data_IF_853224921644
#
_entry.id   IF_853224921644
#
_cell.length_a   1.000
_cell.length_b   1.000
_cell.length_c   1.000
_cell.angle_alpha   90.00
_cell.angle_beta   90.00
_cell.angle_gamma   90.00
#
_symmetry.space_group_name_H-M   'P 1'
#
loop_
_entity.id
_entity.type
_entity.pdbx_description
1 polymer ?
#
# COMPACT_ATOMS: atom_id res chain seq x y z
N UNK A 1 20.15 12.37 13.61
CA UNK A 1 18.92 12.27 13.49
C UNK A 1 17.80 11.05 12.65
N UNK A 2 17.56 9.72 13.17
CA UNK A 2 17.68 8.66 11.92
C UNK A 2 17.32 8.79 10.91
N UNK A 3 16.05 9.62 11.21
CA UNK A 3 15.48 9.96 10.02
C UNK A 3 15.54 10.69 9.34
N UNK A 4 16.80 11.97 9.59
CA UNK A 4 17.37 12.62 8.37
C UNK A 4 18.51 12.01 7.28
N UNK A 5 19.72 11.10 8.23
CA UNK A 5 20.08 10.29 7.45
C UNK A 5 19.46 9.38 6.12
N UNK A 6 17.97 8.35 6.86
CA UNK A 6 17.64 7.58 6.11
C UNK A 6 17.21 8.84 4.82
N UNK A 7 16.99 10.21 4.54
CA UNK A 7 16.01 10.59 3.93
C UNK A 7 17.42 11.21 2.94
N UNK A 8 18.44 11.24 3.35
CA UNK A 8 19.39 11.50 2.69
C UNK A 8 20.22 10.52 1.74
N UNK A 9 19.72 9.32 2.47
CA UNK A 9 20.20 7.82 1.89
C UNK A 9 19.46 8.02 0.63
N UNK A 10 17.95 8.00 1.32
CA UNK A 10 17.06 7.66 -0.28
C UNK A 10 17.64 8.54 -1.06
N UNK A 11 18.21 9.73 -0.83
CA UNK A 11 18.09 11.45 -2.29
C UNK A 11 18.89 10.53 -2.90
N UNK A 12 20.33 10.71 -2.42
CA UNK A 12 21.55 10.20 -2.70
C UNK A 12 21.63 8.97 -3.17
N UNK A 13 20.12 7.91 -3.26
CA UNK A 13 20.20 6.40 -4.15
C UNK A 13 19.49 6.98 -5.35
N UNK A 14 18.50 7.58 -5.63
CA UNK A 14 17.83 8.37 -6.78
C UNK A 14 18.07 9.13 -7.25
N UNK A 15 19.31 10.12 -6.93
CA UNK A 15 20.47 10.71 -8.18
C UNK A 15 21.54 10.16 -8.48
N UNK A 16 21.80 8.83 -7.41
CA UNK A 16 23.09 8.19 -7.93
C UNK A 16 22.46 7.59 -9.43
N UNK A 17 20.85 6.75 -9.60
CA UNK A 17 20.45 5.82 -10.83
C UNK A 17 20.07 7.60 -11.50
N UNK A 18 20.23 8.19 -11.38
CA UNK A 18 20.02 9.74 -12.67
C UNK A 18 18.68 9.94 -12.39
N UNK A 19 17.50 9.25 -11.99
CA UNK A 19 16.25 9.42 -11.59
C UNK A 19 16.03 10.70 -11.18
N UNK A 20 15.49 11.69 -11.70
CA UNK A 20 14.84 13.08 -11.52
C UNK A 20 14.59 12.82 -9.67
N UNK A 21 15.09 13.50 -9.08
CA UNK A 21 14.41 13.85 -7.84
C UNK A 21 13.90 15.57 -7.38
N UNK A 22 12.71 15.34 -7.00
CA UNK A 22 11.74 16.38 -6.61
C UNK A 22 11.70 16.94 -5.07
N UNK A 23 11.95 17.46 -4.57
CA UNK A 23 11.23 17.51 -3.26
C UNK A 23 10.44 18.74 -2.83
N UNK A 24 9.83 18.76 -2.01
CA UNK A 24 8.91 19.52 -1.60
C UNK A 24 8.20 19.19 -0.14
N UNK A 25 8.69 20.16 1.03
CA UNK A 25 8.32 19.74 1.92
C UNK A 25 7.01 20.33 2.61
N UNK A 26 6.29 19.29 2.99
CA UNK A 26 4.79 20.05 3.49
C UNK A 26 4.76 21.04 4.43
N UNK A 27 5.74 20.72 6.08
CA UNK A 27 6.13 21.05 6.67
C UNK A 27 6.37 23.16 6.71
N UNK A 28 7.07 23.52 5.67
CA UNK A 28 7.18 24.72 4.87
C UNK A 28 6.66 25.00 4.11
N UNK A 29 5.41 24.54 3.86
CA UNK A 29 4.56 24.76 2.34
C UNK A 29 3.50 25.60 3.20
N UNK A 30 3.12 26.73 3.18
CA UNK A 30 2.24 27.45 3.44
C UNK A 30 1.77 27.09 5.29
N UNK A 31 2.56 27.07 5.68
CA UNK A 31 1.98 26.54 7.80
C UNK A 31 0.67 27.43 7.95
N UNK A 32 0.66 28.59 7.17
CA UNK A 32 -0.81 29.29 7.68
C UNK A 32 -1.73 29.03 7.13
N UNK A 33 -1.71 27.87 5.94
CA UNK A 33 -2.88 27.07 5.60
C UNK A 33 -3.23 25.61 6.80
N UNK A 34 -2.02 25.33 6.66
CA UNK A 34 -1.82 23.98 7.54
C UNK A 34 -2.80 24.14 8.41
N UNK A 35 -2.70 25.07 9.56
CA UNK A 35 -2.79 25.14 11.37
C UNK A 35 -4.47 25.86 10.73
N UNK A 36 -4.80 26.19 9.53
CA UNK A 36 -6.41 27.28 9.61
C UNK A 36 -7.26 26.76 8.65
N UNK A 37 -6.77 25.85 7.47
CA UNK A 37 -7.53 25.30 6.27
C UNK A 37 -7.23 24.11 6.43
N UNK A 38 -6.93 22.76 6.73
CA UNK A 38 -6.26 21.51 6.18
C UNK A 38 -6.74 22.04 4.79
N UNK A 39 -8.15 21.58 4.20
CA UNK A 39 -8.99 21.63 2.85
C UNK A 39 -7.85 22.12 1.62
N UNK A 40 -7.96 23.68 1.76
CA UNK A 40 -7.21 24.51 0.78
C UNK A 40 -5.51 24.13 0.72
N UNK A 41 -5.29 24.23 2.21
CA UNK A 41 -3.55 23.77 2.51
C UNK A 41 -3.44 22.52 1.36
N UNK A 42 -4.30 21.24 1.40
CA UNK A 42 -4.18 20.44 0.48
C UNK A 42 -4.07 20.43 -1.12
N UNK A 43 -5.43 21.47 -1.15
CA UNK A 43 -5.45 21.69 -2.80
C UNK A 43 -4.62 22.95 -3.42
N UNK A 44 -3.69 23.80 -2.31
CA UNK A 44 -2.66 24.53 -2.90
C UNK A 44 -1.51 23.83 -3.05
N UNK A 45 -1.20 22.54 -2.03
CA UNK A 45 0.26 21.83 -2.28
C UNK A 45 -0.50 21.14 -3.55
N UNK A 46 -1.42 20.31 -3.77
CA UNK A 46 -2.07 19.74 -4.68
C UNK A 46 -1.38 20.08 -6.01
N UNK A 47 -1.87 21.76 -5.85
CA UNK A 47 -1.55 22.58 -7.39
C UNK A 47 0.27 22.55 -7.37
N UNK A 48 0.88 22.38 -6.75
CA UNK A 48 2.60 22.93 -6.79
C UNK A 48 2.60 21.23 -6.98
N UNK A 49 2.77 20.24 -6.49
CA UNK A 49 2.51 18.90 -6.66
C UNK A 49 2.93 18.97 -8.21
N UNK A 50 1.37 18.91 -8.95
CA UNK A 50 1.13 19.14 -10.06
C UNK A 50 2.03 19.79 -11.03
N UNK A 51 2.69 20.81 -10.47
CA UNK A 51 3.43 21.94 -11.48
C UNK A 51 4.59 21.54 -11.50
N UNK A 52 5.04 21.11 -10.07
CA UNK A 52 6.36 20.12 -10.44
C UNK A 52 6.71 19.25 -11.31
N UNK A 53 5.36 18.19 -11.46
CA UNK A 53 5.76 16.87 -11.88
C UNK A 53 5.25 16.97 -13.43
N UNK A 54 4.75 18.08 -13.48
CA UNK A 54 3.99 18.40 -15.28
C UNK A 54 5.14 18.26 -16.66
N UNK A 55 6.42 18.53 -15.91
CA UNK A 55 7.13 18.32 -17.00
C UNK A 55 7.83 17.18 -17.24
N UNK A 56 7.23 15.83 -16.76
CA UNK A 56 7.80 14.19 -16.67
C UNK A 56 6.58 13.69 -17.41
N UNK A 57 5.62 13.84 -17.63
CA UNK A 57 4.38 13.20 -18.59
C UNK A 57 4.03 11.71 -17.36
N UNK A 58 3.88 12.04 -16.28
CA UNK A 58 3.34 11.04 -15.67
C UNK A 58 2.39 10.20 -16.38
N UNK A 59 2.53 8.67 -16.66
CA UNK A 59 1.83 7.94 -17.26
C UNK A 59 1.07 6.92 -15.97
N UNK A 60 1.79 6.81 -14.85
CA UNK A 60 1.05 6.07 -13.63
C UNK A 60 2.16 6.30 -12.76
N UNK A 61 1.78 7.15 -11.35
CA UNK A 61 2.17 7.19 -9.96
C UNK A 61 1.94 5.97 -9.29
N UNK A 62 3.17 6.35 -8.44
CA UNK A 62 2.92 4.93 -6.92
C UNK A 62 3.32 5.62 -6.03
N UNK A 63 1.93 5.71 -4.77
CA UNK A 63 1.88 6.01 -3.49
C UNK A 63 3.30 5.05 -2.30
N UNK A 64 3.68 5.21 -2.73
CA UNK A 64 5.20 4.53 -1.68
C UNK A 64 5.25 4.76 -0.68
N UNK A 65 4.51 4.93 0.57
CA UNK A 65 4.69 5.69 1.72
C UNK A 65 4.49 7.13 1.60
N UNK A 66 3.49 7.81 0.79
CA UNK A 66 3.39 8.80 1.19
C UNK A 66 1.93 9.06 2.25
N UNK A 67 2.71 9.68 3.07
CA UNK A 67 1.59 10.28 4.60
C UNK A 67 1.19 11.57 4.51
N UNK A 68 0.65 11.71 3.21
CA UNK A 68 -0.55 12.74 3.18
C UNK A 68 -1.43 12.18 2.55
N UNK A 69 -2.63 13.58 2.39
CA UNK A 69 -4.25 13.33 1.87
C UNK A 69 -3.21 13.64 0.30
N UNK A 70 -3.85 13.32 -0.63
CA UNK A 70 -3.69 14.01 -2.19
C UNK A 70 -5.20 14.79 -1.89
N UNK A 71 -4.87 15.72 -3.00
CA UNK A 71 -6.28 16.79 -3.19
C UNK A 71 -6.93 15.70 -4.69
N UNK A 72 -8.02 16.16 -4.58
CA UNK A 72 -8.80 15.63 -5.44
C UNK A 72 -8.48 15.98 -6.72
N UNK A 73 -8.26 16.96 -7.35
CA UNK A 73 -8.18 17.31 -8.60
C UNK A 73 -6.90 16.75 -9.15
N UNK A 74 -5.60 16.18 -8.16
CA UNK A 74 -4.29 15.58 -8.75
C UNK A 74 -5.05 14.14 -8.60
N UNK A 75 -6.06 13.56 -7.85
CA UNK A 75 -6.47 12.18 -8.02
C UNK A 75 -6.94 12.43 -9.81
N UNK A 76 -7.86 12.80 -10.27
CA UNK A 76 -8.08 13.23 -10.96
C UNK A 76 -7.61 13.27 -12.51
N UNK A 77 -6.51 13.60 -12.74
CA UNK A 77 -5.16 14.18 -13.30
C UNK A 77 -4.61 13.25 -13.51
N UNK A 78 -4.14 12.54 -12.33
CA UNK A 78 -2.79 11.00 -12.40
C UNK A 78 -3.93 9.98 -12.30
N UNK A 79 -2.98 8.73 -12.82
CA UNK A 79 -3.35 7.60 -12.32
C UNK A 79 -2.32 7.21 -11.61
N UNK A 80 -2.77 7.42 -10.17
CA UNK A 80 -2.07 6.99 -9.18
C UNK A 80 -2.23 5.90 -8.52
N UNK A 81 -1.50 4.86 -8.09
CA UNK A 81 -1.72 3.45 -7.00
C UNK A 81 -1.24 3.76 -5.67
N UNK A 82 -2.22 3.43 -4.63
CA UNK A 82 -1.47 3.18 -3.38
C UNK A 82 -1.26 1.88 -2.70
N UNK A 83 -0.53 1.25 -2.55
CA UNK A 83 -0.36 0.45 -1.54
C UNK A 83 -1.44 -0.24 -0.47
N UNK A 84 -1.80 -1.37 0.25
CA UNK A 84 -2.65 -1.41 0.88
C UNK A 84 -2.72 -2.61 1.32
N UNK A 85 -2.33 -3.13 2.61
CA UNK A 85 -1.83 -4.47 2.95
C UNK A 85 -2.70 -5.09 3.50
N UNK A 86 -4.08 -5.47 2.08
CA UNK A 86 -5.25 -6.60 2.40
C UNK A 86 -4.92 -7.07 1.14
N UNK A 87 -6.16 -8.14 0.79
CA UNK A 87 -6.50 -8.20 -0.38
C UNK A 87 -7.70 -7.51 -0.78
N UNK A 88 -8.53 -7.18 -2.31
CA UNK A 88 -9.05 -6.50 -2.40
C UNK A 88 -10.90 -6.69 -2.01
N UNK A 89 -11.26 -7.41 -1.13
CA UNK A 89 -12.16 -7.73 -0.09
C UNK A 89 -12.19 -7.92 0.99
N UNK A 90 -10.83 -7.02 1.40
CA UNK A 90 -10.11 -7.31 3.23
C UNK A 90 -10.80 -6.87 3.37
N UNK A 91 -10.11 -6.46 4.99
CA UNK A 91 -9.91 -5.61 5.51
C UNK A 91 -9.41 -4.12 5.39
N UNK A 92 -9.85 -2.99 6.57
CA UNK A 92 -9.04 -1.83 5.47
C UNK A 92 -9.16 -1.16 6.89
N UNK A 93 -7.82 0.14 6.45
CA UNK A 93 -7.44 0.53 8.40
C UNK A 93 -6.13 0.42 7.87
N UNK A 94 -5.41 0.32 8.93
CA UNK A 94 -3.67 0.39 9.66
C UNK A 94 -3.42 -1.09 8.98
N UNK A 95 -2.20 -1.44 8.49
CA UNK A 95 -1.89 -2.96 8.72
C UNK A 95 -2.21 -3.56 9.97
N UNK A 96 -1.93 -2.52 10.83
CA UNK A 96 -2.23 -3.61 12.31
C UNK A 96 -3.37 -4.36 12.62
N UNK A 97 -4.37 -3.14 12.43
CA UNK A 97 -5.91 -3.25 12.04
C UNK A 97 -6.11 -4.31 11.41
N UNK A 98 -5.79 -4.29 10.45
CA UNK A 98 -5.92 -5.22 9.02
C UNK A 98 -5.56 -6.72 9.82
N UNK A 99 -4.15 -6.85 10.60
CA UNK A 99 -3.69 -8.29 10.54
C UNK A 99 -4.44 -8.59 11.54
N UNK A 100 -5.07 -7.52 13.13
CA UNK A 100 -5.79 -8.31 13.97
C UNK A 100 -7.06 -8.30 13.88
N UNK A 101 -7.76 -7.72 12.05
CA UNK A 101 -8.90 -8.18 11.78
C UNK A 101 -9.21 -9.49 11.40
N UNK A 102 -8.03 -9.90 10.89
CA UNK A 102 -7.70 -11.63 9.93
C UNK A 102 -8.07 -12.13 11.00
N UNK A 103 -6.83 -12.06 11.62
CA UNK A 103 -6.89 -13.21 13.07
C UNK A 103 -8.11 -13.23 13.56
N UNK A 104 -8.92 -11.84 14.09
CA UNK A 104 -10.40 -12.47 15.02
C UNK A 104 -11.42 -12.87 14.03
N UNK A 105 -11.34 -12.96 12.51
CA UNK A 105 -11.86 -13.89 11.48
C UNK A 105 -11.70 -14.88 11.28
N UNK A 106 -10.46 -15.36 11.62
CA UNK A 106 -9.99 -16.71 11.46
C UNK A 106 -9.50 -16.97 9.93
N UNK A 107 -8.92 -15.57 9.28
CA UNK A 107 -9.39 -15.78 7.58
C UNK A 107 -8.12 -16.76 7.17
N UNK A 108 -8.40 -17.82 6.51
CA UNK A 108 -7.05 -18.52 5.93
C UNK A 108 -6.29 -17.72 4.76
N UNK A 109 -6.48 -16.80 4.38
CA UNK A 109 -6.00 -15.49 2.99
C UNK A 109 -5.56 -13.92 3.76
N UNK A 110 -4.12 -14.11 3.66
CA UNK A 110 -3.84 -12.60 3.32
C UNK A 110 -3.16 -12.44 2.33
N UNK A 111 -3.28 -10.89 2.17
CA UNK A 111 -2.43 -10.31 0.29
C UNK A 111 -2.13 -8.82 0.95
N UNK A 112 -1.92 -8.02 -0.43
CA UNK A 112 -1.48 -6.98 -0.24
C UNK A 112 -2.26 -6.74 -1.80
N UNK A 113 -2.51 -5.54 -2.09
CA UNK A 113 -3.22 -4.82 -3.15
C UNK A 113 -2.78 -3.06 -3.72
N UNK A 114 -2.52 -2.80 -4.60
CA UNK A 114 -2.32 -1.50 -5.58
C UNK A 114 -3.89 -1.31 -5.91
N UNK A 115 -4.22 -0.24 -5.11
CA UNK A 115 -5.96 0.50 -5.78
C UNK A 115 -5.42 1.68 -6.20
N UNK A 116 -6.27 2.18 -7.17
CA UNK A 116 -6.71 3.70 -7.54
C UNK A 116 -6.83 4.42 -6.56
N UNK A 117 -5.60 5.22 -6.61
CA UNK A 117 -6.13 6.76 -5.36
C UNK A 117 -7.70 7.72 -6.25
N UNK A 118 -8.40 7.97 -5.11
CA UNK A 118 -9.75 8.56 -5.71
C UNK A 118 -10.05 9.99 -4.52
N UNK A 119 -11.08 10.78 -5.03
CA UNK A 119 -11.70 11.46 -3.87
C UNK A 119 -12.07 10.91 -2.83
N UNK A 120 -12.19 9.72 -2.93
CA UNK A 120 -12.91 8.98 -1.79
C UNK A 120 -11.77 8.64 -1.01
N UNK A 121 -10.81 8.28 -0.51
CA UNK A 121 -10.07 8.19 -0.18
C UNK A 121 -9.78 6.32 0.36
N UNK A 122 -9.19 5.64 -0.12
CA UNK A 122 -8.78 4.31 0.20
C UNK A 122 -10.16 3.45 -0.21
N UNK A 123 -10.63 4.22 -1.27
CA UNK A 123 -11.72 3.47 -1.78
C UNK A 123 -11.96 3.30 -3.44
N UNK A 124 -10.88 3.72 -4.33
CA UNK A 124 -10.76 3.35 -5.40
C UNK A 124 -10.82 1.67 -5.66
N UNK A 125 -10.91 1.65 -7.15
CA UNK A 125 -10.59 0.17 -7.51
C UNK A 125 -9.36 -0.39 -7.34
N UNK A 126 -9.45 -1.59 -6.64
CA UNK A 126 -7.91 -2.42 -6.41
C UNK A 126 -7.90 -2.65 -7.58
N UNK A 127 -6.42 -2.65 -8.64
CA UNK A 127 -6.35 -2.82 -9.78
C UNK A 127 -5.23 -4.32 -9.46
N UNK A 128 -4.35 -4.53 -8.57
CA UNK A 128 -3.56 -5.52 -9.12
C UNK A 128 -3.60 -6.41 -7.68
N UNK A 129 -3.41 -7.03 -7.45
CA UNK A 129 -3.15 -7.72 -5.94
C UNK A 129 -2.50 -9.22 -6.02
N UNK A 130 -1.59 -9.60 -5.01
CA UNK A 130 -0.86 -10.54 -4.37
C UNK A 130 -1.54 -11.47 -2.81
N UNK A 131 -1.60 -12.95 -3.51
CA UNK A 131 -2.50 -13.36 -1.46
C UNK A 131 -1.68 -14.87 -1.54
N UNK A 132 -1.58 -14.83 -0.16
CA UNK A 132 -0.91 -15.70 0.57
C UNK A 132 -1.61 -16.75 1.13
N UNK A 133 -1.32 -17.72 2.22
CA UNK A 133 -2.24 -18.85 2.96
C UNK A 133 -1.47 -18.18 4.15
N UNK A 134 -2.60 -17.92 5.12
CA UNK A 134 -2.19 -17.57 6.58
C UNK A 134 -2.64 -19.11 7.28
N UNK A 135 -2.78 -21.00 6.44
CA UNK A 135 -2.78 -21.43 7.20
C UNK A 135 -1.52 -22.58 6.44
N UNK A 136 -1.55 -23.94 6.71
CA UNK A 136 -0.72 -24.77 6.52
C UNK A 136 0.54 -24.65 7.12
N UNK A 137 1.71 -25.14 6.66
CA UNK A 137 2.95 -25.51 7.13
C UNK A 137 3.52 -23.85 7.87
N UNK A 138 3.85 -23.82 8.71
CA UNK A 138 4.38 -22.45 9.55
C UNK A 138 3.51 -21.79 9.91
N UNK A 139 1.93 -21.56 9.44
CA UNK A 139 0.94 -20.78 10.31
C UNK A 139 0.12 -21.65 11.48
N UNK A 140 0.04 -23.71 10.63
CA UNK A 140 -1.18 -23.80 12.32
C UNK A 140 -0.68 -24.01 13.95
N UNK A 141 0.43 -24.10 13.76
CA UNK A 141 0.93 -24.23 15.28
C UNK A 141 0.93 -22.94 15.73
N UNK A 142 1.13 -21.68 15.25
CA UNK A 142 0.96 -20.47 15.56
C UNK A 142 -0.68 -19.98 15.93
N UNK A 143 -1.35 -20.91 15.04
CA UNK A 143 -2.96 -20.49 15.42
C UNK A 143 -3.39 -21.34 16.34
N UNK A 144 -3.02 -23.04 16.57
CA UNK A 144 -2.99 -23.43 17.83
C UNK A 144 -2.45 -22.71 19.26
N UNK A 145 -1.17 -22.32 18.91
CA UNK A 145 -0.70 -21.55 20.19
C UNK A 145 -1.80 -19.91 20.71
N UNK A 146 -2.17 -19.59 19.97
CA UNK A 146 -3.11 -18.34 19.86
C UNK A 146 -4.36 -18.81 20.47
N UNK A 147 -4.98 -20.17 20.18
CA UNK A 147 -6.21 -20.90 20.73
C UNK A 147 -6.04 -21.14 21.80
N UNK A 148 -4.97 -21.23 22.48
CA UNK A 148 -4.49 -21.73 23.48
C UNK A 148 -4.54 -20.47 24.89
N UNK A 149 -3.95 -19.53 24.20
CA UNK A 149 -4.01 -18.28 24.75
C UNK A 149 -5.30 -17.37 25.37
N UNK A 150 -6.37 -18.04 23.84
CA UNK A 150 -7.70 -17.65 24.19
C UNK A 150 -8.79 -18.95 25.29
N UNK A 151 -8.02 -19.65 25.95
CA UNK A 151 -9.10 -20.39 26.92
C UNK A 151 -8.80 -19.50 28.24
N UNK A 152 -7.81 -18.76 28.07
CA UNK A 152 -7.99 -17.95 29.42
C UNK A 152 -7.98 -16.57 29.45
N UNK A 153 -8.15 -15.83 27.96
CA UNK A 153 -7.50 -14.56 27.89
C UNK A 153 -8.62 -14.23 26.31
N UNK A 154 -8.98 -12.99 26.54
CA UNK A 154 -9.67 -12.43 25.34
C UNK A 154 -8.83 -12.32 24.28
N UNK A 155 -9.06 -11.80 22.84
CA UNK A 155 -8.39 -11.34 21.59
C UNK A 155 -7.84 -10.49 22.34
N UNK A 156 -9.08 -9.12 22.49
CA UNK A 156 -8.59 -7.82 22.84
C UNK A 156 -7.89 -7.59 23.47
N UNK A 157 -7.48 -8.42 24.77
CA UNK A 157 -6.38 -8.48 26.08
C UNK A 157 -5.03 -8.64 25.10
N UNK A 158 -4.95 -9.97 24.32
CA UNK A 158 -3.89 -10.40 23.71
C UNK A 158 -3.25 -9.30 22.98
N UNK A 159 -3.70 -8.39 21.38
CA UNK A 159 -3.95 -7.26 20.99
C UNK A 159 -3.37 -6.34 21.98
N UNK A 160 -3.77 -6.00 22.79
CA UNK A 160 -3.25 -4.82 24.09
C UNK A 160 -2.04 -5.38 24.48
N UNK A 161 -1.89 -6.77 25.12
CA UNK A 161 -0.36 -6.42 25.76
C UNK A 161 0.52 -7.32 25.04
N UNK A 162 0.50 -7.98 23.96
CA UNK A 162 1.22 -8.46 23.01
C UNK A 162 1.69 -7.53 21.74
N UNK A 163 0.04 -7.28 21.39
CA UNK A 163 -0.06 -6.61 20.03
C UNK A 163 1.36 -6.95 19.16
N UNK A 164 1.87 -6.29 18.39
CA UNK A 164 2.73 -6.66 17.16
C UNK A 164 3.54 -7.59 17.42
N UNK A 165 4.19 -8.20 18.98
CA UNK A 165 5.43 -9.25 18.81
C UNK A 165 3.94 -10.31 19.21
N UNK A 166 2.80 -10.12 19.14
CA UNK A 166 1.94 -11.95 19.23
C UNK A 166 2.54 -12.63 17.90
N UNK A 167 2.93 -13.78 18.22
CA UNK A 167 3.80 -14.80 17.04
C UNK A 167 2.93 -15.17 15.78
N UNK A 168 1.97 -15.39 15.87
CA UNK A 168 1.09 -15.25 14.63
C UNK A 168 0.95 -13.93 14.07
N UNK A 169 0.44 -12.65 14.27
CA UNK A 169 0.15 -11.40 13.99
C UNK A 169 1.84 -11.06 12.70
N UNK A 170 2.88 -11.22 14.08
CA UNK A 170 4.06 -11.27 13.07
C UNK A 170 4.46 -11.76 12.63
N UNK A 171 4.25 -13.57 12.14
CA UNK A 171 4.43 -14.11 10.93
C UNK A 171 3.52 -13.74 9.81
N UNK A 172 2.18 -13.20 9.81
CA UNK A 172 1.43 -12.67 8.62
C UNK A 172 2.19 -11.16 8.33
N UNK A 173 2.49 -10.58 9.31
CA UNK A 173 3.33 -9.08 9.22
C UNK A 173 4.78 -9.18 8.23
N UNK A 174 5.64 -9.93 8.24
CA UNK A 174 7.02 -10.12 7.95
C UNK A 174 6.67 -10.95 6.41
N UNK A 175 5.24 -12.00 6.44
CA UNK A 175 5.34 -12.45 5.01
C UNK A 175 4.27 -11.65 4.06
N UNK A 176 3.43 -10.79 4.67
CA UNK A 176 2.90 -9.66 3.88
C UNK A 176 3.98 -8.57 3.06
N UNK A 177 4.93 -8.29 4.17
CA UNK A 177 5.94 -7.33 3.94
C UNK A 177 6.83 -7.37 2.58
N UNK A 178 7.29 -8.57 2.91
CA UNK A 178 8.17 -9.16 2.08
C UNK A 178 7.43 -9.53 0.50
N UNK A 179 6.27 -8.95 0.17
CA UNK A 179 5.35 -9.41 -0.57
C UNK A 179 5.21 -7.51 -1.63
N UNK A 180 5.12 -6.98 -0.45
CA UNK A 180 4.69 -5.11 -0.89
C UNK A 180 5.64 -5.01 -2.16
N UNK A 181 6.85 -4.85 -1.79
CA UNK A 181 7.64 -4.52 -3.07
C UNK A 181 7.52 -4.98 -4.34
N UNK A 182 7.89 -6.26 -4.55
CA UNK A 182 7.56 -7.07 -5.83
C UNK A 182 6.59 -6.88 -5.98
N UNK A 183 5.16 -6.84 -5.28
CA UNK A 183 3.90 -6.32 -5.95
C UNK A 183 3.93 -4.93 -6.36
N UNK A 184 4.89 -4.31 -6.27
CA UNK A 184 4.78 -2.77 -6.70
C UNK A 184 6.13 -3.20 -7.91
N UNK A 185 6.78 -3.94 -8.40
CA UNK A 185 7.49 -3.88 -9.25
C UNK A 185 6.96 -4.94 -10.67
N UNK A 186 6.09 -6.02 -9.72
CA UNK A 186 5.32 -6.40 -10.98
C UNK A 186 4.12 -5.93 -11.84
N UNK A 187 3.59 -4.76 -10.61
CA UNK A 187 2.06 -3.90 -11.31
C UNK A 187 3.17 -2.90 -12.14
N UNK A 188 4.13 -2.54 -11.76
CA UNK A 188 4.69 -1.53 -12.70
C UNK A 188 4.91 -2.30 -14.20
N UNK A 189 5.98 -3.76 -13.88
CA UNK A 189 5.98 -4.24 -15.50
C UNK A 189 4.78 -4.79 -16.09
N UNK A 190 3.69 -5.07 -15.28
CA UNK A 190 2.12 -5.30 -15.65
C UNK A 190 1.65 -4.34 -16.84
N UNK A 191 2.05 -2.85 -16.36
CA UNK A 191 1.72 -1.96 -17.06
C UNK A 191 2.60 -1.81 -17.87
N UNK A 192 3.95 -1.71 -18.05
CA UNK A 192 4.94 -1.52 -19.34
C UNK A 192 5.04 -2.09 -20.21
N UNK A 193 4.36 -3.76 -20.04
CA UNK A 193 4.42 -4.72 -21.03
C UNK A 193 3.12 -4.46 -21.50
N UNK A 194 2.24 -3.73 -21.00
CA UNK A 194 0.62 -3.43 -21.47
C UNK A 194 -0.13 -4.34 -21.04
N UNK A 195 -0.24 -5.59 -20.85
CA UNK A 195 -0.90 -6.38 -20.05
C UNK A 195 -2.01 -5.98 -18.99
N UNK A 196 -1.59 -5.23 -18.43
CA UNK A 196 -2.62 -4.23 -17.84
C UNK A 196 -2.71 -2.41 -18.35
N UNK A 197 -4.25 -2.02 -18.40
CA UNK A 197 -4.07 -0.58 -18.27
C UNK A 197 -5.08 0.01 -17.89
N UNK A 198 -5.25 1.36 -17.55
CA UNK A 198 -6.27 2.20 -16.81
C UNK A 198 -6.99 3.06 -18.01
N UNK A 199 -8.28 2.89 -18.00
CA UNK A 199 -8.76 3.84 -19.28
C UNK A 199 -9.95 4.23 -18.30
N UNK A 200 -10.55 5.35 -18.11
CA UNK A 200 -11.38 5.82 -17.42
C UNK A 200 -11.72 5.32 -15.82
N UNK A 201 -10.05 5.70 -15.10
CA UNK A 201 -10.15 5.02 -14.12
C UNK A 201 -10.61 3.55 -13.81
N UNK A 202 -10.65 2.82 -14.83
CA UNK A 202 -11.18 0.98 -14.98
C UNK A 202 -10.28 0.78 -14.94
N UNK A 203 -9.88 -0.76 -14.42
CA UNK A 203 -8.88 -1.71 -15.00
C UNK A 203 -9.35 -2.30 -16.35
N UNK A 204 -8.20 -2.39 -17.40
CA UNK A 204 -8.27 -3.11 -18.59
C UNK A 204 -7.19 -4.03 -19.10
N UNK A 205 -7.97 -5.66 -19.27
CA UNK A 205 -6.70 -6.70 -19.21
C UNK A 205 -7.06 -7.19 -20.50
N UNK A 206 -6.03 -7.81 -21.35
CA UNK A 206 -6.73 -7.79 -22.91
C UNK A 206 -7.62 -7.49 -24.00
N UNK A 207 -7.56 -6.14 -23.61
CA UNK A 207 -8.38 -5.00 -24.29
C UNK A 207 -10.16 -4.99 -23.59
N UNK A 208 -10.47 -6.22 -22.74
CA UNK A 208 -11.48 -5.88 -21.73
C UNK A 208 -11.60 -5.21 -20.64
N UNK A 209 -12.35 -4.31 -19.93
CA UNK A 209 -12.62 -3.96 -18.66
C UNK A 209 -12.83 -5.65 -17.65
N UNK A 210 -12.07 -5.54 -16.58
CA UNK A 210 -11.69 -6.18 -15.89
C UNK A 210 -12.58 -5.71 -14.70
N UNK A 211 -13.54 -6.16 -13.87
CA UNK A 211 -14.12 -5.90 -12.61
C UNK A 211 -13.75 -6.43 -11.85
N UNK A 212 -12.95 -7.58 -11.66
CA UNK A 212 -11.79 -7.76 -10.10
C UNK A 212 -10.17 -7.25 -10.45
N UNK A 213 -9.75 -7.11 -9.67
CA UNK A 213 -8.28 -6.94 -9.78
C UNK A 213 -7.67 -7.63 -10.38
N UNK A 214 -6.62 -7.75 -10.92
CA UNK A 214 -5.82 -8.60 -11.66
C UNK A 214 -4.56 -9.67 -10.79
N UNK A 215 -4.73 -10.84 -10.93
CA UNK A 215 -3.76 -11.74 -9.39
C UNK A 215 -2.42 -11.81 -10.01
N UNK A 216 -1.73 -11.49 -9.37
CA UNK A 216 0.08 -11.19 -9.28
C UNK A 216 0.89 -12.26 -8.42
N UNK A 217 0.04 -12.99 -7.65
CA UNK A 217 0.75 -13.90 -6.70
C UNK A 217 1.47 -15.03 -7.66
N UNK A 218 1.60 -15.42 -8.51
CA UNK A 218 2.32 -16.28 -8.78
C UNK A 218 3.71 -15.33 -9.17
N UNK A 219 4.03 -14.30 -9.92
CA UNK A 219 4.58 -13.21 -10.05
C UNK A 219 5.66 -13.07 -9.15
N UNK A 220 5.22 -12.40 -8.16
CA UNK A 220 5.01 -12.33 -7.15
C UNK A 220 5.98 -13.38 -5.84
N UNK A 221 5.12 -14.40 -6.10
CA UNK A 221 5.90 -15.62 -5.13
C UNK A 221 7.33 -16.03 -6.04
N UNK A 222 7.03 -16.09 -6.84
CA UNK A 222 8.75 -16.46 -7.81
C UNK A 222 9.65 -15.85 -7.47
N UNK A 223 9.31 -14.35 -7.34
CA UNK A 223 10.06 -13.43 -7.07
C UNK A 223 11.13 -13.33 -6.14
N UNK A 224 10.36 -14.04 -4.87
CA UNK A 224 10.50 -14.26 -3.50
C UNK A 224 11.43 -15.95 -3.77
N UNK A 225 11.54 -16.16 -4.71
CA UNK A 225 11.89 -17.85 -4.25
C UNK A 225 11.43 -18.89 -4.10
N UNK A 226 9.68 -18.58 -3.92
CA UNK A 226 8.71 -19.55 -3.48
C UNK A 226 8.13 -20.28 -4.07
#
# INVERSE_FOLDING_TARGET
>A
NPRREQRQMFFDMVEGYGIPLITKSWKTFRPDLWESDEKEWRDEYGKEIRRLTKPYGIDLGILAGYMLWMDDETCREYDMLNLHPALPNGPKGTWQEVIWQLIREGADRQGAMLHLCTPEWDRGAPLTYCGFSIRGEGYDGLWEDLEAKLEDRTLEDIARTEGVDEPLFKKIREDGAKRELPLIVETIRSFADGRVRIQDKQLIVGGKRLDTAFDLSEEVDRSLGE
#
